data_IF_332417357261
#
_entry.id   IF_332417357261
#
_cell.length_a   1.000
_cell.length_b   1.000
_cell.length_c   1.000
_cell.angle_alpha   90.00
_cell.angle_beta   90.00
_cell.angle_gamma   90.00
#
_symmetry.space_group_name_H-M   'P 1'
#
loop_
_entity.id
_entity.type
_entity.pdbx_description
1 polymer ?
#
# COMPACT_ATOMS: atom_id res chain seq x y z
N UNK A 1 10.43 -16.52 -16.16
CA UNK A 1 11.54 -15.97 -15.63
C UNK A 1 11.62 -15.52 -14.00
N UNK A 2 12.93 -15.58 -13.55
CA UNK A 2 12.60 -15.34 -11.97
C UNK A 2 12.63 -13.92 -11.86
N UNK A 3 11.84 -13.57 -11.33
CA UNK A 3 11.88 -12.03 -10.73
C UNK A 3 12.66 -11.53 -9.95
N UNK A 4 13.92 -10.93 -9.75
CA UNK A 4 14.63 -10.47 -9.00
C UNK A 4 14.31 -9.85 -8.28
N UNK A 5 13.87 -10.32 -7.00
CA UNK A 5 13.70 -9.09 -6.17
C UNK A 5 14.47 -8.06 -5.31
N UNK A 6 15.38 -8.35 -5.57
CA UNK A 6 16.44 -7.20 -5.50
C UNK A 6 15.91 -5.45 -6.32
N UNK A 7 15.66 -5.62 -7.48
CA UNK A 7 15.24 -4.96 -8.06
C UNK A 7 14.27 -4.01 -8.23
N UNK A 8 13.12 -5.84 -7.62
CA UNK A 8 11.13 -5.12 -7.09
C UNK A 8 11.59 -4.36 -5.59
N UNK A 9 12.75 -4.84 -4.83
CA UNK A 9 12.34 -4.05 -3.82
C UNK A 9 13.27 -2.51 -3.39
N UNK A 10 14.36 -2.45 -4.56
CA UNK A 10 15.07 -1.03 -4.51
C UNK A 10 13.79 -0.35 -5.84
N UNK A 11 13.20 -0.26 -6.72
CA UNK A 11 12.28 0.29 -7.51
C UNK A 11 11.31 0.96 -6.21
N UNK A 12 10.58 -0.12 -5.43
CA UNK A 12 9.88 0.38 -4.87
C UNK A 12 10.31 1.09 -3.44
N UNK A 13 11.29 0.97 -3.11
CA UNK A 13 12.15 1.88 -1.93
C UNK A 13 12.72 3.29 -2.55
N UNK A 14 13.14 3.38 -3.83
CA UNK A 14 13.33 4.79 -4.46
C UNK A 14 11.66 5.38 -4.61
N UNK A 15 10.14 4.29 -5.08
CA UNK A 15 9.45 5.23 -5.14
C UNK A 15 8.73 5.75 -3.85
N UNK A 16 9.02 5.32 -3.18
CA UNK A 16 8.56 5.81 -0.99
C UNK A 16 9.38 6.61 -0.89
N UNK A 17 10.84 6.71 -0.98
CA UNK A 17 11.72 8.07 -0.64
C UNK A 17 11.15 9.26 -1.61
N UNK A 18 10.96 9.01 -3.16
CA UNK A 18 10.73 10.04 -3.68
C UNK A 18 9.40 10.87 -3.18
N UNK A 19 8.42 9.84 -2.88
CA UNK A 19 7.17 10.25 -2.32
C UNK A 19 7.67 11.40 -1.38
N UNK A 20 8.51 11.11 -0.60
CA UNK A 20 8.66 11.61 0.68
C UNK A 20 9.78 13.15 0.97
N UNK A 21 10.19 13.10 -0.71
CA UNK A 21 11.96 13.30 -0.92
C UNK A 21 12.38 13.12 0.58
N UNK A 22 12.69 11.64 0.76
CA UNK A 22 13.72 11.35 1.71
C UNK A 22 15.16 10.79 1.15
N UNK A 23 16.00 10.65 1.83
CA UNK A 23 17.12 9.58 1.23
C UNK A 23 17.05 9.20 2.15
N UNK A 24 18.14 8.16 1.55
CA UNK A 24 18.30 6.78 2.70
C UNK A 24 19.18 7.45 4.23
N UNK A 25 19.18 8.15 4.33
CA UNK A 25 20.02 8.85 5.78
C UNK A 25 18.68 9.06 6.20
N UNK A 26 17.96 9.80 5.83
CA UNK A 26 16.54 10.71 5.90
C UNK A 26 15.96 9.22 6.75
N UNK A 27 15.56 8.13 5.58
CA UNK A 27 14.45 6.96 6.15
C UNK A 27 15.26 5.78 7.02
N UNK A 28 16.37 5.78 7.02
CA UNK A 28 17.38 5.49 8.59
C UNK A 28 17.11 5.64 9.75
N UNK A 29 16.90 6.71 9.74
CA UNK A 29 16.74 7.92 11.17
C UNK A 29 15.26 7.48 10.94
N UNK A 30 14.08 7.83 10.30
CA UNK A 30 12.83 7.63 10.44
C UNK A 30 12.17 6.48 10.85
N UNK A 31 13.27 4.74 10.68
CA UNK A 31 12.69 4.04 10.75
C UNK A 31 13.56 3.33 11.75
N UNK A 32 13.96 4.04 12.55
CA UNK A 32 14.87 3.57 13.47
C UNK A 32 16.36 2.80 13.40
N UNK A 33 16.60 2.66 12.12
CA UNK A 33 17.54 1.25 11.75
C UNK A 33 19.02 1.95 11.45
N UNK A 34 19.94 1.20 11.41
CA UNK A 34 21.56 1.48 11.01
C UNK A 34 21.69 1.93 9.32
N UNK A 35 21.72 3.27 9.07
CA UNK A 35 22.04 2.97 7.31
C UNK A 35 22.46 1.81 7.05
N UNK A 36 23.45 1.01 7.69
CA UNK A 36 24.09 -0.06 7.10
C UNK A 36 22.98 -1.21 6.07
N UNK A 37 21.71 -1.61 7.13
CA UNK A 37 20.37 -2.11 6.47
C UNK A 37 20.06 -1.61 4.80
N UNK A 38 20.22 -0.36 4.98
CA UNK A 38 19.52 0.49 3.86
C UNK A 38 21.02 0.16 2.91
N UNK A 39 22.12 0.90 2.84
CA UNK A 39 22.97 0.33 1.73
C UNK A 39 23.50 -0.97 1.40
N UNK A 40 23.11 -2.15 2.56
CA UNK A 40 22.96 -3.34 1.97
C UNK A 40 22.09 -4.21 1.21
N UNK A 41 20.57 -3.57 1.00
CA UNK A 41 19.60 -3.43 0.47
C UNK A 41 20.04 -3.36 -1.27
N UNK A 42 20.54 -1.68 -0.92
CA UNK A 42 21.04 -1.33 -2.51
C UNK A 42 21.88 -2.27 -2.83
N UNK A 43 22.59 -3.04 -2.24
CA UNK A 43 24.16 -3.98 -2.64
C UNK A 43 23.20 -5.46 -3.19
N UNK A 44 22.31 -5.60 -2.77
CA UNK A 44 21.34 -6.79 -3.14
C UNK A 44 21.40 -7.86 -1.88
N UNK A 45 21.57 -7.69 -0.71
CA UNK A 45 21.27 -7.99 0.56
C UNK A 45 19.94 -7.27 0.98
N UNK A 46 18.54 -8.40 0.47
CA UNK A 46 17.50 -8.02 1.15
C UNK A 46 17.44 -7.98 2.05
N UNK A 47 16.38 -7.18 2.84
CA UNK A 47 16.12 -6.94 4.50
C UNK A 47 15.20 -7.72 5.01
N UNK A 48 15.23 -8.33 6.06
CA UNK A 48 14.74 -9.36 6.79
C UNK A 48 13.10 -8.87 7.89
N UNK A 49 12.41 -9.58 8.42
CA UNK A 49 11.02 -9.17 8.28
C UNK A 49 10.64 -8.11 9.37
N UNK A 50 12.42 -7.68 10.27
CA UNK A 50 11.97 -6.52 11.48
C UNK A 50 12.91 -5.43 10.45
N UNK A 51 13.24 -5.21 9.90
CA UNK A 51 14.00 -4.07 9.16
C UNK A 51 12.91 -3.69 7.98
N UNK A 52 11.89 -4.65 7.20
CA UNK A 52 11.09 -4.88 6.26
C UNK A 52 9.60 -4.15 7.08
N UNK A 53 9.40 -4.26 8.21
CA UNK A 53 8.57 -3.92 9.08
C UNK A 53 8.75 -1.95 9.55
N UNK A 54 9.96 -2.04 10.21
CA UNK A 54 10.45 -0.87 10.32
C UNK A 54 10.51 0.21 9.27
N UNK A 55 10.98 -0.13 8.13
CA UNK A 55 10.65 0.41 7.24
C UNK A 55 9.75 0.94 6.13
N UNK A 56 8.73 -0.21 6.52
CA UNK A 56 7.28 0.32 6.08
C UNK A 56 6.45 0.94 7.41
N UNK A 57 6.58 0.67 8.50
CA UNK A 57 6.29 1.64 9.03
C UNK A 57 6.74 3.38 9.18
N UNK A 58 7.67 3.75 8.51
CA UNK A 58 8.53 5.16 8.60
C UNK A 58 7.50 5.67 6.94
N UNK A 59 7.43 4.55 6.33
CA UNK A 59 6.61 5.06 4.96
C UNK A 59 5.42 5.39 5.50
N UNK A 60 4.44 4.52 6.41
CA UNK A 60 3.33 4.79 7.12
C UNK A 60 2.19 3.89 5.93
N UNK A 61 3.06 2.94 5.17
CA UNK A 61 2.39 2.21 4.18
C UNK A 61 2.08 0.21 5.36
N UNK A 62 1.50 -0.41 4.85
CA UNK A 62 1.23 -1.80 5.70
C UNK A 62 2.79 -2.61 5.02
N UNK A 63 3.34 -3.33 6.24
CA UNK A 63 4.60 -4.20 6.65
C UNK A 63 4.76 -5.26 5.58
N UNK A 64 3.16 -5.71 5.06
CA UNK A 64 3.32 -6.84 4.23
C UNK A 64 3.31 -6.39 3.11
N UNK A 65 3.35 -5.06 2.48
CA UNK A 65 4.33 -4.73 0.83
C UNK A 65 5.77 -4.91 1.16
N UNK A 66 6.31 -4.18 2.15
CA UNK A 66 7.50 -4.39 2.51
C UNK A 66 8.39 -6.22 2.52
N UNK A 67 7.35 -6.85 2.95
CA UNK A 67 7.57 -8.44 2.69
C UNK A 67 7.47 -8.46 1.74
N UNK A 68 6.81 -8.49 0.81
CA UNK A 68 6.58 -8.90 -0.63
C UNK A 68 7.37 -8.47 -1.48
N UNK A 69 8.02 -7.20 -1.22
CA UNK A 69 8.77 -6.67 -2.19
C UNK A 69 10.20 -7.63 -1.62
N UNK A 70 10.65 -8.04 -0.49
CA UNK A 70 11.97 -8.30 -0.34
C UNK A 70 11.71 -9.79 -0.60
N UNK A 71 10.23 -10.26 -1.22
CA UNK A 71 10.51 -11.60 -1.13
C UNK A 71 10.17 -12.74 0.22
N UNK A 72 10.06 -12.20 1.05
CA UNK A 72 9.43 -12.74 2.61
C UNK A 72 8.05 -13.34 2.05
N UNK A 73 7.83 -12.75 1.43
CA UNK A 73 6.21 -13.50 1.55
C UNK A 73 6.03 -12.91 -0.18
N UNK A 74 4.73 -14.30 -0.44
CA UNK A 74 4.52 -14.42 -2.03
C UNK A 74 2.99 -13.36 -2.15
N UNK A 75 3.64 -12.63 -3.00
CA UNK A 75 2.44 -11.95 -4.04
C UNK A 75 1.14 -12.57 -4.40
N UNK A 76 0.30 -12.87 -3.06
CA UNK A 76 -1.16 -13.34 -3.44
C UNK A 76 -1.71 -12.39 -5.00
N UNK A 77 -1.76 -12.57 -6.40
CA UNK A 77 -2.20 -11.53 -7.45
C UNK A 77 -3.74 -10.93 -7.31
N UNK A 78 -4.07 -11.66 -6.12
CA UNK A 78 -5.87 -11.58 -5.75
C UNK A 78 -5.81 -10.16 -4.96
N UNK A 79 -4.40 -9.90 -3.90
CA UNK A 79 -4.64 -8.78 -3.42
C UNK A 79 -4.54 -7.41 -4.18
N UNK A 80 -5.78 -6.37 -3.84
CA UNK A 80 -5.69 -4.93 -4.57
C UNK A 80 -4.50 -4.10 -3.92
N UNK A 81 -3.22 -3.69 -3.76
CA UNK A 81 -2.59 -2.81 -3.08
C UNK A 81 -3.31 -1.77 -2.46
N UNK A 82 -4.40 -1.05 -2.90
CA UNK A 82 -4.71 -0.03 -2.51
C UNK A 82 -5.87 -0.43 -1.29
N UNK A 83 -6.60 -1.39 -1.33
CA UNK A 83 -7.30 -2.05 -0.36
C UNK A 83 -6.36 -2.36 0.75
N UNK A 84 -5.41 -3.29 0.50
CA UNK A 84 -4.40 -3.50 1.70
C UNK A 84 -4.08 -1.75 2.22
N UNK A 85 -3.69 -0.91 1.60
CA UNK A 85 -3.49 0.30 1.72
C UNK A 85 -3.86 0.92 3.13
N UNK A 86 -5.45 1.11 2.20
CA UNK A 86 -6.40 1.81 3.17
C UNK A 86 -7.10 0.93 4.20
N UNK A 87 -6.89 -0.44 4.47
CA UNK A 87 -7.29 -1.59 5.70
C UNK A 87 -6.05 -0.57 7.05
N UNK A 88 -4.79 -0.61 6.71
CA UNK A 88 -3.36 -0.53 7.45
C UNK A 88 -3.85 0.81 7.93
N UNK A 89 -4.53 2.14 6.95
CA UNK A 89 -5.09 3.52 7.65
C UNK A 89 -6.45 3.08 8.50
N UNK A 90 -7.29 2.37 8.31
CA UNK A 90 -8.20 2.24 8.80
C UNK A 90 -8.32 1.93 10.52
N UNK A 91 -6.86 0.86 10.03
CA UNK A 91 -6.53 0.36 11.81
C UNK A 91 -5.72 1.37 12.78
N UNK A 92 -5.59 2.99 12.05
CA UNK A 92 -4.63 3.79 12.64
C UNK A 92 -5.62 4.57 13.30
N UNK A 93 -7.22 4.46 12.93
CA UNK A 93 -8.20 5.21 13.03
C UNK A 93 -8.30 5.39 14.72
N UNK A 94 -8.36 6.29 15.16
CA UNK A 94 -8.79 6.29 16.81
C UNK A 94 -10.49 5.31 16.98
N UNK A 95 -10.38 4.81 17.86
CA UNK A 95 -11.84 4.36 18.00
C UNK A 95 -13.26 5.05 18.10
N UNK A 96 -12.85 6.52 18.59
CA UNK A 96 -13.79 7.54 18.88
C UNK A 96 -14.07 8.29 17.50
N UNK A 97 -13.55 7.89 16.46
CA UNK A 97 -13.57 8.49 15.50
C UNK A 97 -14.25 7.66 13.98
N UNK A 98 -14.14 6.36 14.72
CA UNK A 98 -14.85 4.96 13.16
C UNK A 98 -15.81 5.37 13.10
N UNK A 99 -17.30 6.43 14.09
CA UNK A 99 -18.55 6.29 13.68
C UNK A 99 -18.47 7.08 12.40
N UNK A 100 -17.73 8.05 12.45
CA UNK A 100 -17.47 9.20 11.31
C UNK A 100 -16.88 8.50 9.97
N UNK A 101 -15.65 8.23 10.35
CA UNK A 101 -15.04 7.12 8.86
C UNK A 101 -16.16 6.61 7.99
N UNK A 102 -16.57 5.60 9.30
CA UNK A 102 -18.15 4.53 8.55
C UNK A 102 -18.82 5.27 7.61
N UNK A 103 -19.42 6.56 8.31
CA UNK A 103 -20.49 7.10 7.56
C UNK A 103 -20.14 7.74 6.21
N UNK A 104 -18.63 8.13 6.16
CA UNK A 104 -18.18 8.62 4.88
C UNK A 104 -18.16 7.32 3.74
N UNK A 105 -17.05 6.46 4.24
CA UNK A 105 -17.03 5.07 3.35
C UNK A 105 -18.56 4.42 2.56
N UNK A 106 -19.49 4.49 4.07
CA UNK A 106 -20.91 4.02 3.37
C UNK A 106 -21.29 5.16 2.41
N UNK A 107 -21.62 6.41 2.50
CA UNK A 107 -21.92 7.31 1.66
C UNK A 107 -21.40 7.44 0.10
N UNK A 108 -19.82 6.80 0.11
CA UNK A 108 -19.03 6.39 -1.19
C UNK A 108 -19.74 5.40 -1.39
N UNK A 109 -19.89 4.23 -1.17
CA UNK A 109 -20.20 2.81 -1.30
C UNK A 109 -21.81 3.01 -2.18
N UNK A 110 -22.84 3.68 -1.18
CA UNK A 110 -23.97 4.15 -1.75
C UNK A 110 -24.48 4.68 -3.75
N UNK A 111 -23.33 6.12 -3.28
CA UNK A 111 -23.30 7.00 -4.73
C UNK A 111 -22.69 6.32 -5.59
N UNK A 112 -21.63 5.06 -5.40
CA UNK A 112 -21.45 4.12 -6.55
C UNK A 112 -22.46 3.07 -7.20
N UNK A 113 -23.56 2.84 -6.19
CA UNK A 113 -24.42 1.85 -6.38
C UNK A 113 -25.56 2.61 -7.22
N UNK A 114 -26.01 3.98 -6.73
CA UNK A 114 -27.05 4.36 -7.12
C UNK A 114 -26.49 4.68 -8.69
N UNK A 115 -25.58 5.37 -8.96
CA UNK A 115 -24.98 5.60 -10.26
C UNK A 115 -25.08 3.96 -11.29
N UNK A 116 -24.38 2.95 -10.62
CA UNK A 116 -24.50 1.62 -11.41
C UNK A 116 -26.14 1.51 -11.60
N UNK A 117 -26.69 1.60 -11.00
CA UNK A 117 -28.28 1.60 -11.08
C UNK A 117 -29.01 2.15 -11.90
N UNK A 118 -28.44 3.71 -11.84
CA UNK A 118 -29.18 4.73 -12.99
C UNK A 118 -28.64 4.12 -14.56
N UNK A 119 -27.02 3.59 -14.83
CA UNK A 119 -26.40 3.52 -16.16
C UNK A 119 -27.03 1.83 -16.39
N UNK A 120 -27.63 1.21 -15.60
CA UNK A 120 -28.26 -0.06 -15.82
C UNK A 120 -29.53 -0.06 -16.60
N UNK A 121 -30.10 1.14 -15.68
CA UNK A 121 -31.75 1.24 -16.40
C UNK A 121 -31.39 2.47 -17.77
N UNK A 122 -31.05 2.76 -17.84
CA UNK A 122 -30.93 3.34 -19.38
C UNK A 122 -30.28 2.91 -20.31
N UNK A 123 -29.57 1.51 -20.45
CA UNK A 123 -29.28 0.59 -21.65
C UNK A 123 -30.39 -0.17 -21.73
N UNK A 124 -31.51 -0.15 -21.01
CA UNK A 124 -32.91 -1.22 -21.42
C UNK A 124 -34.06 -0.89 -21.79
N UNK A 125 -34.05 0.49 -22.46
CA UNK A 125 -34.99 0.83 -23.29
C UNK A 125 -34.74 0.85 -24.57
N UNK A 126 -35.76 0.16 -25.16
CA UNK A 126 -36.02 -0.49 -26.65
C UNK A 126 -36.06 0.99 -27.55
N UNK A 127 -35.17 1.05 -28.55
CA UNK A 127 -35.28 1.76 -29.97
C UNK A 127 -36.54 1.47 -29.78
N UNK A 128 -38.22 2.33 -29.93
CA UNK A 128 -39.09 1.68 -30.83
C UNK A 128 -39.09 2.33 -31.80
N UNK A 129 -39.56 0.77 -32.80
CA UNK A 129 -39.98 1.00 -34.15
C UNK A 129 -40.86 1.88 -34.87
#
# INVERSE_FOLDING_TARGET
MAVDQTEVFISWLDGEEKKKNWTDYELAKSAGISHSVISRARQGILPKWEACEKIANAFGVPPILAYQKAGLLDTDPNTDPWVEEQKYKLKQIPPEMRPMAARVIEGFVEESQEERSLARSRKTKPVKS
#
